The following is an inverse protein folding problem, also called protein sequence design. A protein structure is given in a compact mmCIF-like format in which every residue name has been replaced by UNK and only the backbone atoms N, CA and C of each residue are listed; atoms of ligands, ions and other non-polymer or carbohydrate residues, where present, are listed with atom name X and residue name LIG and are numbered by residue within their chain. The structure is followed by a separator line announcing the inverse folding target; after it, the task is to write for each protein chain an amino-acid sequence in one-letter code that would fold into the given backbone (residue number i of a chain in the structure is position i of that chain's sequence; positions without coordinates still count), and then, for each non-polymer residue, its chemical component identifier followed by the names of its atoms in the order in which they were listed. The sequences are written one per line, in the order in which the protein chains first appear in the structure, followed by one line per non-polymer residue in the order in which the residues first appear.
data_IF_819956605421
#
_entry.id   IF_819956605421
#
_cell.length_a   1.000
_cell.length_b   1.000
_cell.length_c   1.000
_cell.angle_alpha   90.00
_cell.angle_beta   90.00
_cell.angle_gamma   90.00
#
_symmetry.space_group_name_H-M   'P 1'
#
loop_
_entity.id
_entity.type
_entity.pdbx_description
1 polymer ?
#
# COMPACT_ATOMS: atom_id res chain seq x y z
N UNK A 1 3.62 -33.00 -2.12
CA UNK A 1 3.61 -31.77 -2.73
C UNK A 1 2.94 -31.16 -1.62
N UNK A 2 2.72 -30.34 -1.02
CA UNK A 2 1.97 -29.71 0.01
C UNK A 2 1.22 -28.11 -0.82
N UNK A 3 0.30 -28.57 -1.12
CA UNK A 3 -0.02 -27.18 -1.71
C UNK A 3 0.06 -26.11 -0.68
N UNK A 4 0.67 -24.95 -0.97
CA UNK A 4 0.57 -24.11 -0.16
C UNK A 4 -0.51 -23.09 -0.53
N UNK A 5 -1.43 -23.51 0.03
CA UNK A 5 -2.63 -22.33 0.04
C UNK A 5 -2.15 -21.14 0.11
N UNK A 6 -2.35 -20.48 -1.49
CA UNK A 6 -2.17 -19.08 -1.73
C UNK A 6 -3.18 -18.10 -1.16
N UNK A 7 -2.90 -17.32 0.00
CA UNK A 7 -3.72 -16.11 0.86
C UNK A 7 -4.49 -15.78 0.07
N UNK A 8 -5.63 -15.45 -0.32
CA UNK A 8 -6.60 -14.96 -0.51
C UNK A 8 -7.05 -13.43 -0.08
N UNK A 9 -6.83 -12.34 -1.05
CA UNK A 9 -7.14 -10.82 -0.47
C UNK A 9 -8.43 -10.20 -1.56
N UNK A 10 -9.93 -10.75 -0.70
CA UNK A 10 -11.14 -10.38 -1.11
C UNK A 10 -11.17 -9.04 -0.82
N UNK A 11 -11.37 -8.74 0.21
CA UNK A 11 -11.45 -7.11 0.75
C UNK A 11 -10.81 -6.13 0.02
N UNK A 12 -9.43 -6.62 0.02
CA UNK A 12 -8.64 -5.79 -1.18
C UNK A 12 -8.65 -5.56 -2.47
N UNK A 13 -9.02 -6.94 -3.22
CA UNK A 13 -9.53 -6.66 -4.32
C UNK A 13 -10.61 -5.83 -4.27
N UNK A 14 -11.77 -5.86 -3.73
CA UNK A 14 -12.81 -5.15 -4.03
C UNK A 14 -12.47 -3.08 -3.62
N UNK A 15 -11.14 -3.08 -3.53
CA UNK A 15 -10.86 -2.04 -3.15
C UNK A 15 -9.91 -1.33 -4.55
N UNK A 16 -9.45 -2.46 -5.26
CA UNK A 16 -8.72 -2.17 -5.88
C UNK A 16 -8.74 -1.05 -6.97
N UNK A 17 -10.07 -1.09 -7.73
CA UNK A 17 -9.89 0.12 -8.62
C UNK A 17 -9.94 1.32 -7.47
N UNK A 18 -10.68 2.06 -6.51
CA UNK A 18 -10.52 3.09 -5.64
C UNK A 18 -9.18 3.19 -5.60
N UNK A 19 -8.48 2.68 -5.33
CA UNK A 19 -6.74 2.41 -5.06
C UNK A 19 -6.00 2.88 -6.40
N UNK A 20 -6.96 2.60 -7.13
CA UNK A 20 -5.43 3.04 -9.30
C UNK A 20 -6.26 4.44 -9.39
N UNK A 21 -7.54 5.01 -9.40
CA UNK A 21 -8.35 6.24 -9.17
C UNK A 21 -7.70 7.06 -8.33
N UNK A 22 -7.15 6.74 -6.89
CA UNK A 22 -6.79 7.45 -5.98
C UNK A 22 -5.46 7.87 -6.44
N UNK A 23 -4.40 6.78 -7.01
CA UNK A 23 -2.79 6.78 -7.28
C UNK A 23 -3.16 7.85 -8.42
N UNK A 24 -4.01 7.96 -9.41
CA UNK A 24 -3.95 8.79 -10.91
C UNK A 24 -4.31 10.62 -10.08
N UNK A 25 -5.16 10.30 -9.40
CA UNK A 25 -5.47 11.76 -8.78
C UNK A 25 -4.38 12.30 -7.82
N UNK A 26 -3.51 11.21 -7.33
CA UNK A 26 -2.55 12.08 -6.49
C UNK A 26 -1.35 12.18 -7.23
N UNK A 27 -0.99 11.05 -8.02
CA UNK A 27 -0.12 12.32 -9.03
C UNK A 27 -0.26 13.44 -10.42
N UNK A 28 -1.63 12.87 -10.89
CA UNK A 28 -2.13 14.47 -11.21
C UNK A 28 -1.89 15.88 -10.65
N UNK A 29 -2.49 15.80 -9.24
CA UNK A 29 -1.90 16.39 -7.95
C UNK A 29 -0.32 17.56 -7.72
N UNK A 30 0.03 16.40 -7.77
CA UNK A 30 1.25 16.57 -7.31
C UNK A 30 2.51 16.63 -8.84
N UNK A 31 2.37 16.12 -9.64
CA UNK A 31 3.68 15.82 -10.67
C UNK A 31 4.08 17.29 -11.28
N UNK A 32 3.70 18.07 -11.06
CA UNK A 32 4.36 19.35 -11.42
C UNK A 32 4.35 20.93 -10.03
N UNK A 33 3.68 20.07 -9.36
CA UNK A 33 3.80 21.05 -7.75
C UNK A 33 4.73 21.10 -6.70
N UNK A 34 5.16 22.53 -6.40
CA UNK A 34 6.43 22.95 -5.52
C UNK A 34 5.44 23.16 -4.28
N UNK A 35 4.77 23.21 -3.79
CA UNK A 35 3.76 23.47 -2.56
C UNK A 35 3.72 22.23 -1.92
N UNK A 36 5.02 22.55 -0.99
CA UNK A 36 4.84 21.40 0.49
C UNK A 36 3.30 21.14 1.29
N UNK A 37 2.62 22.16 1.39
CA UNK A 37 1.20 21.87 1.96
C UNK A 37 0.33 21.44 0.86
N UNK A 38 0.63 21.52 -0.32
CA UNK A 38 -0.64 21.06 -1.13
C UNK A 38 -0.60 19.95 -1.74
N UNK A 39 1.20 18.81 -1.50
CA UNK A 39 1.32 17.64 -1.70
C UNK A 39 1.22 17.08 -0.19
N UNK A 40 1.13 17.53 0.56
CA UNK A 40 0.31 16.94 1.64
C UNK A 40 -1.01 16.94 1.97
N UNK A 41 -1.82 18.08 1.69
CA UNK A 41 -3.17 18.19 1.53
C UNK A 41 -3.39 16.66 0.00
N UNK A 42 -2.70 16.95 -0.48
CA UNK A 42 -3.31 15.65 -1.91
C UNK A 42 -2.59 14.01 -1.28
N UNK A 43 -1.39 13.82 -0.33
CA UNK A 43 -0.77 12.82 0.26
C UNK A 43 -1.87 12.46 1.48
N UNK A 44 -2.82 13.38 1.81
CA UNK A 44 -3.56 13.02 3.36
C UNK A 44 -4.81 12.32 3.19
N UNK A 45 -5.38 12.47 1.69
CA UNK A 45 -6.54 12.31 0.80
C UNK A 45 -6.61 11.09 0.54
N UNK A 46 -5.16 10.61 -0.10
CA UNK A 46 -4.87 9.35 -0.89
C UNK A 46 -4.40 8.51 0.24
N UNK A 47 -3.74 8.53 1.34
CA UNK A 47 -3.87 7.72 2.82
C UNK A 47 -4.67 7.57 3.51
N UNK A 48 -6.16 8.33 3.12
CA UNK A 48 -7.04 7.83 3.93
C UNK A 48 -7.68 6.47 3.14
N UNK A 49 -7.44 6.50 1.73
CA UNK A 49 -7.98 5.28 0.94
C UNK A 49 -6.69 4.14 1.09
N UNK A 50 -5.73 4.66 1.06
CA UNK A 50 -4.70 3.23 1.42
C UNK A 50 -5.07 2.99 2.92
N UNK A 51 -5.14 3.92 4.33
CA UNK A 51 -6.07 3.21 5.42
C UNK A 51 -6.17 2.24 5.15
N UNK A 52 -8.13 2.39 4.46
CA UNK A 52 -8.88 0.99 4.47
C UNK A 52 -8.27 -0.15 3.73
N UNK A 53 -7.31 0.25 2.92
CA UNK A 53 -6.27 -0.88 2.15
C UNK A 53 -5.88 -1.67 3.02
N UNK A 54 -5.00 -1.42 3.81
CA UNK A 54 -4.56 -1.98 5.18
C UNK A 54 -5.17 -2.81 5.80
N UNK A 55 -6.14 -1.94 6.49
CA UNK A 55 -7.19 -2.80 6.90
C UNK A 55 -7.74 -3.46 6.62
N UNK A 56 -8.19 -3.75 5.52
CA UNK A 56 -8.92 -4.78 4.52
C UNK A 56 -8.03 -6.07 4.77
N UNK A 57 -6.41 -5.28 4.14
CA UNK A 57 -5.11 -6.30 4.15
C UNK A 57 -5.29 -7.23 5.71
N UNK A 58 -5.27 -6.64 6.82
CA UNK A 58 -5.55 -7.33 8.20
C UNK A 58 -6.81 -7.76 8.38
N UNK A 59 -8.33 -7.63 7.48
CA UNK A 59 -9.15 -8.44 7.90
C UNK A 59 -8.96 -9.33 7.15
N UNK A 60 -8.29 -9.69 5.74
CA UNK A 60 -8.15 -10.73 4.93
C UNK A 60 -6.86 -11.78 5.44
N UNK A 61 -5.85 -11.42 6.70
CA UNK A 61 -4.95 -11.92 6.80
C UNK A 61 -5.79 -12.63 8.22
N UNK A 62 -6.96 -12.15 8.65
CA UNK A 62 -7.16 -12.97 9.81
C UNK A 62 -6.83 -11.99 11.11
N UNK A 63 -6.78 -11.19 10.92
CA UNK A 63 -6.39 -10.36 12.39
C UNK A 63 -5.58 -10.52 13.41
N UNK A 64 -4.82 -11.52 12.53
CA UNK A 64 -3.49 -12.02 13.83
C UNK A 64 -2.31 -11.06 14.58
N UNK A 65 -1.83 -11.02 15.18
CA UNK A 65 -0.80 -10.03 15.82
C UNK A 65 0.60 -9.92 14.65
N UNK A 66 0.59 -10.87 13.92
CA UNK A 66 1.84 -10.56 12.89
C UNK A 66 0.93 -9.41 11.97
N UNK A 67 -0.28 -9.57 11.48
CA UNK A 67 -1.26 -8.47 10.41
C UNK A 67 -1.42 -7.56 11.09
N UNK A 68 -1.21 -7.58 12.43
CA UNK A 68 -1.38 -6.27 12.87
C UNK A 68 0.12 -5.43 13.26
N UNK A 69 1.24 -5.90 13.47
CA UNK A 69 2.61 -5.92 13.18
C UNK A 69 2.79 -5.50 11.70
N UNK A 70 1.99 -6.04 11.06
CA UNK A 70 2.14 -5.53 9.13
C UNK A 70 1.57 -3.61 8.74
N UNK A 71 0.18 -3.72 9.54
CA UNK A 71 -0.34 -2.86 9.86
C UNK A 71 0.34 -1.42 10.18
N UNK A 72 1.00 -1.54 11.08
CA UNK A 72 2.23 -0.36 11.71
C UNK A 72 2.76 -0.37 11.00
N UNK A 73 3.78 -1.88 10.77
CA UNK A 73 5.25 -1.16 9.63
C UNK A 73 4.65 -0.11 8.22
N UNK A 74 3.21 -0.12 7.69
CA UNK A 74 3.01 0.03 6.21
C UNK A 74 2.23 1.46 6.76
N UNK A 75 2.32 2.07 7.67
CA UNK A 75 1.89 3.47 8.40
C UNK A 75 2.82 4.50 7.68
N UNK A 76 2.39 5.68 7.13
CA UNK A 76 2.91 6.48 6.88
C UNK A 76 3.71 6.96 7.28
N UNK A 77 5.49 7.94 7.16
CA UNK A 77 6.49 7.89 8.71
C UNK A 77 6.36 9.64 8.71
N UNK A 78 5.98 10.73 7.46
CA UNK A 78 6.06 11.45 7.39
C UNK A 78 4.23 12.16 6.94
N UNK A 79 4.23 13.43 6.84
CA UNK A 79 2.95 14.23 6.40
C UNK A 79 2.91 13.55 4.88
N UNK A 80 3.94 13.19 4.13
CA UNK A 80 4.16 13.72 2.38
C UNK A 80 4.14 11.79 2.10
N UNK A 81 4.40 11.32 2.72
CA UNK A 81 4.43 9.39 2.75
C UNK A 81 3.17 9.04 2.28
N UNK A 82 3.12 7.93 1.57
CA UNK A 82 2.16 6.86 1.87
C UNK A 82 2.36 5.93 2.25
N UNK A 83 1.13 4.97 2.61
CA UNK A 83 0.93 3.58 3.26
C UNK A 83 1.71 3.39 2.78
N UNK A 84 2.36 1.74 2.56
CA UNK A 84 2.89 1.05 1.48
C UNK A 84 3.68 1.46 0.78
N UNK A 85 4.55 2.31 1.51
CA UNK A 85 6.15 3.38 1.10
C UNK A 85 5.52 3.58 -0.80
N UNK A 86 6.09 3.85 -1.21
CA UNK A 86 6.48 5.14 -2.13
C UNK A 86 5.36 4.62 -3.78
N UNK A 87 5.59 3.16 -3.90
CA UNK A 87 4.64 2.90 -4.70
C UNK A 87 3.51 1.86 -4.21
N UNK A 88 2.67 2.78 -3.74
CA UNK A 88 1.41 1.75 -2.94
C UNK A 88 0.59 1.25 -3.99
N UNK A 89 0.12 1.57 -5.09
CA UNK A 89 -1.02 0.80 -6.14
C UNK A 89 0.29 -0.65 -6.63
N UNK A 90 1.41 -0.58 -7.14
CA UNK A 90 2.04 -1.68 -6.75
C UNK A 90 1.89 -2.14 -5.85
N UNK A 91 2.30 -2.31 -4.79
CA UNK A 91 2.29 -2.98 -3.57
C UNK A 91 1.23 -4.14 -3.72
N UNK A 92 0.50 -3.26 -3.49
CA UNK A 92 -1.52 -4.02 -3.91
C UNK A 92 -1.50 -4.81 -4.62
N UNK A 93 -1.35 -4.48 -5.92
CA UNK A 93 -1.21 -5.75 -6.76
C UNK A 93 -0.32 -6.77 -6.51
N UNK A 94 0.50 -6.52 -6.68
CA UNK A 94 1.45 -7.95 -6.07
C UNK A 94 1.41 -8.92 -4.64
N UNK A 95 0.02 -7.78 -3.83
CA UNK A 95 -0.25 -8.89 -2.53
C UNK A 95 -1.70 -9.62 -3.39
N UNK A 96 -2.27 -9.14 -4.41
CA UNK A 96 -3.58 -9.78 -4.88
C UNK A 96 -2.80 -11.03 -5.23
N UNK A 97 -2.22 -10.20 -6.49
CA UNK A 97 -1.57 -11.48 -7.75
C UNK A 97 -0.78 -12.79 -6.87
N UNK A 98 0.21 -12.30 -6.04
CA UNK A 98 0.51 -13.26 -5.51
C UNK A 98 0.48 -14.05 -3.50
N UNK A 99 -0.42 -13.52 -3.35
CA UNK A 99 -0.74 -13.98 -2.06
C UNK A 99 0.19 -13.53 -0.99
N UNK A 100 0.79 -12.09 -0.62
CA UNK A 100 2.35 -12.28 -0.21
C UNK A 100 1.90 -10.73 0.16
N UNK A 101 2.26 -9.70 1.21
CA UNK A 101 2.64 -9.13 1.96
C UNK A 101 3.49 -8.62 2.46
N UNK A 102 4.42 -9.38 2.28
CA UNK A 102 6.15 -9.09 2.76
C UNK A 102 6.70 -8.43 1.67
N UNK A 103 7.36 -7.45 2.11
CA UNK A 103 8.13 -6.44 0.67
C UNK A 103 9.40 -7.44 1.12
N UNK A 104 9.41 -8.45 0.93
CA UNK A 104 10.76 -9.11 0.12
C UNK A 104 11.62 -8.52 -0.79
N UNK A 105 11.31 -7.78 -1.82
CA UNK A 105 12.15 -7.16 -2.98
C UNK A 105 11.18 -5.95 -3.89
N UNK A 106 11.52 -5.15 -3.10
CA UNK A 106 11.47 -3.31 -3.96
C UNK A 106 12.46 -3.35 -3.67
N UNK A 107 13.56 -3.49 -5.34
CA UNK A 107 14.98 -3.55 -5.26
C UNK A 107 15.81 -1.99 -4.81
N UNK A 108 16.57 -2.85 -3.30
CA UNK A 108 16.98 -1.99 -2.59
C UNK A 108 18.60 -1.27 -3.55
N UNK A 109 18.03 -0.47 -4.24
CA UNK A 109 18.63 0.91 -4.88
C UNK A 109 20.20 0.83 -4.00
N UNK A 110 20.49 0.55 -2.51
CA UNK A 110 21.35 0.47 -1.76
C UNK A 110 22.24 -0.77 -1.89
N UNK A 111 21.84 -2.06 -2.73
CA UNK A 111 22.50 -3.49 -2.65
C UNK A 111 23.19 -3.19 -4.40
N UNK A 112 23.40 -1.68 -4.48
CA UNK A 112 24.83 -1.69 -5.84
C UNK A 112 26.08 -1.54 -5.13
N UNK A 113 26.46 -2.38 -4.22
CA UNK A 113 28.24 -2.78 -4.30
C UNK A 113 28.71 -3.68 -4.56
#
# INVERSE_FOLDING_TARGET
MTSSAQMHFPSLVALLTQIEEAEEMFQIKTANTYDEAKIAAAAKTFNAILEKAAQALVVDMGDTPEARKYFDDWKPRTATDTWFGPQPGKFVRHAIETGKVHRGFLPDQSAVR
#
